data_IF_980754130274
#
_entry.id   IF_980754130274
#
_cell.length_a   1.000
_cell.length_b   1.000
_cell.length_c   1.000
_cell.angle_alpha   90.00
_cell.angle_beta   90.00
_cell.angle_gamma   90.00
#
_symmetry.space_group_name_H-M   'P 1'
#
loop_
_entity.id
_entity.type
_entity.pdbx_description
1 polymer ?
#
# COMPACT_ATOMS: atom_id res chain seq x y z
N UNK A 1 14.70 -50.01 6.24
CA UNK A 1 13.23 -50.22 5.52
C UNK A 1 11.92 -49.60 6.27
N UNK A 2 12.15 -49.26 7.17
CA UNK A 2 11.20 -48.48 7.88
C UNK A 2 11.08 -46.86 7.04
N UNK A 3 12.20 -46.24 7.31
CA UNK A 3 12.35 -44.93 6.51
C UNK A 3 11.77 -44.72 5.06
N UNK A 4 11.87 -45.50 3.73
CA UNK A 4 10.97 -45.55 2.71
C UNK A 4 9.94 -45.95 2.53
N UNK A 5 9.20 -46.41 3.32
CA UNK A 5 7.97 -46.50 3.59
C UNK A 5 7.14 -45.12 3.84
N UNK A 6 7.86 -44.63 5.03
CA UNK A 6 6.72 -43.23 5.36
C UNK A 6 7.15 -42.23 4.43
N UNK A 7 8.43 -42.37 3.54
CA UNK A 7 8.37 -40.97 2.61
C UNK A 7 7.63 -41.16 1.42
N UNK A 8 7.74 -42.68 1.03
CA UNK A 8 6.20 -43.05 -0.03
C UNK A 8 4.81 -42.39 0.52
N UNK A 9 4.80 -42.65 2.14
CA UNK A 9 3.11 -42.82 2.64
C UNK A 9 3.01 -41.29 2.35
N UNK A 10 4.29 -40.38 2.62
CA UNK A 10 3.91 -38.69 2.71
C UNK A 10 4.14 -38.23 0.98
N UNK A 11 4.57 -38.38 0.36
CA UNK A 11 4.80 -38.31 -1.51
C UNK A 11 3.02 -38.83 -1.59
N UNK A 12 2.37 -39.78 -1.28
CA UNK A 12 1.19 -40.51 -1.83
C UNK A 12 0.01 -39.42 -0.68
N UNK A 13 0.34 -38.95 0.25
CA UNK A 13 -0.68 -38.43 0.86
C UNK A 13 -0.82 -37.06 0.01
N UNK A 14 0.39 -36.44 -0.45
CA UNK A 14 0.77 -35.07 -1.28
C UNK A 14 -0.20 -35.08 -2.46
N UNK A 15 -0.15 -36.18 -3.05
CA UNK A 15 -0.22 -36.45 -4.18
C UNK A 15 -2.12 -36.32 -4.66
N UNK A 16 -2.52 -37.18 -3.24
CA UNK A 16 -3.78 -37.25 -3.41
C UNK A 16 -4.38 -36.08 -2.33
N UNK A 17 -4.21 -35.07 -1.94
CA UNK A 17 -4.77 -33.83 -2.01
C UNK A 17 -4.58 -33.27 -3.15
N UNK A 18 -3.82 -33.28 -3.93
CA UNK A 18 -4.33 -32.67 -5.35
C UNK A 18 -5.06 -32.47 -5.99
N UNK A 19 -6.12 -33.83 -6.27
CA UNK A 19 -6.88 -33.85 -7.35
C UNK A 19 -8.15 -32.69 -7.03
N UNK A 20 -8.60 -32.37 -5.69
CA UNK A 20 -10.20 -31.90 -4.84
C UNK A 20 -9.72 -30.22 -5.08
N UNK A 21 -8.41 -29.30 -6.05
CA UNK A 21 -8.69 -28.35 -6.13
C UNK A 21 -8.79 -27.42 -7.30
N UNK A 22 -9.33 -28.59 -7.98
CA UNK A 22 -9.30 -28.42 -9.94
C UNK A 22 -11.18 -28.37 -10.61
N UNK A 23 -11.88 -28.37 -9.67
CA UNK A 23 -13.36 -29.07 -10.23
C UNK A 23 -14.36 -28.15 -8.99
N UNK A 24 -14.75 -26.72 -8.99
CA UNK A 24 -15.91 -26.83 -8.94
C UNK A 24 -15.36 -24.69 -8.74
N UNK A 25 -14.76 -24.14 -8.88
CA UNK A 25 -15.21 -22.61 -9.27
C UNK A 25 -15.87 -21.73 -9.40
N UNK A 26 -16.76 -21.01 -8.67
CA UNK A 26 -18.22 -20.73 -8.89
C UNK A 26 -18.49 -20.18 -10.21
N UNK A 27 -17.42 -19.59 -11.41
CA UNK A 27 -17.45 -18.81 -12.62
C UNK A 27 -17.08 -20.13 -13.86
N UNK A 28 -16.90 -21.25 -13.38
CA UNK A 28 -16.14 -21.87 -14.02
C UNK A 28 -15.05 -21.88 -15.13
N UNK A 29 -14.48 -21.36 -14.23
CA UNK A 29 -12.98 -20.79 -14.72
C UNK A 29 -11.91 -21.92 -13.70
N UNK A 30 -11.19 -22.63 -14.47
CA UNK A 30 -10.01 -23.11 -13.16
C UNK A 30 -9.02 -22.66 -12.89
N UNK A 31 -8.70 -22.76 -11.31
CA UNK A 31 -7.50 -21.55 -10.45
C UNK A 31 -6.58 -21.54 -11.18
N UNK A 32 -5.49 -22.80 -11.57
CA UNK A 32 -4.56 -22.39 -12.43
C UNK A 32 -4.69 -21.49 -13.66
N UNK A 33 -5.68 -21.58 -14.39
CA UNK A 33 -6.29 -20.18 -15.26
C UNK A 33 -5.84 -19.00 -14.64
N UNK A 34 -7.08 -18.79 -13.94
CA UNK A 34 -6.93 -17.85 -13.36
C UNK A 34 -5.62 -17.37 -12.60
N UNK A 35 -4.54 -18.03 -11.85
CA UNK A 35 -3.85 -17.80 -11.26
C UNK A 35 -1.92 -17.68 -12.44
N UNK A 36 -2.62 -17.92 -13.52
CA UNK A 36 -1.58 -17.85 -14.73
C UNK A 36 -2.02 -16.28 -15.73
N UNK A 37 -3.10 -15.84 -15.77
CA UNK A 37 -3.61 -14.96 -16.06
C UNK A 37 -3.07 -13.71 -15.50
N UNK A 38 -2.90 -13.77 -14.10
CA UNK A 38 -2.80 -12.62 -12.75
C UNK A 38 -1.05 -12.68 -13.16
N UNK A 39 -0.36 -13.89 -13.36
CA UNK A 39 1.08 -14.04 -13.53
C UNK A 39 1.04 -12.95 -14.26
N UNK A 40 0.95 -13.32 -15.53
CA UNK A 40 0.94 -12.73 -16.85
C UNK A 40 0.59 -11.30 -16.47
N UNK A 41 -0.61 -10.96 -16.29
CA UNK A 41 -1.04 -9.50 -16.53
C UNK A 41 0.39 -8.62 -15.53
N UNK A 42 1.04 -9.34 -14.53
CA UNK A 42 2.17 -8.66 -14.02
C UNK A 42 3.54 -8.65 -14.57
N UNK A 43 3.93 -10.08 -15.49
CA UNK A 43 5.30 -10.10 -15.93
C UNK A 43 5.55 -9.20 -16.87
N UNK A 44 6.66 -8.46 -16.66
CA UNK A 44 6.64 -7.66 -17.35
C UNK A 44 6.02 -6.16 -17.67
N UNK A 45 5.26 -5.12 -16.59
CA UNK A 45 4.33 -4.69 -16.31
C UNK A 45 4.39 -3.51 -16.96
N UNK A 46 5.74 -3.09 -17.17
CA UNK A 46 6.26 -2.19 -17.88
C UNK A 46 6.62 -2.03 -19.35
N UNK A 47 5.92 -3.26 -20.07
CA UNK A 47 6.12 -3.11 -21.63
C UNK A 47 4.68 -4.21 -21.47
N UNK A 48 4.45 -3.94 -22.65
CA UNK A 48 3.20 -4.83 -23.68
C UNK A 48 3.06 -6.28 -23.08
N UNK A 49 1.81 -6.64 -23.03
CA UNK A 49 1.55 -7.95 -22.99
C UNK A 49 2.29 -9.36 -23.56
N UNK A 50 2.33 -10.31 -23.14
CA UNK A 50 3.38 -11.48 -23.82
C UNK A 50 2.62 -12.12 -24.08
N UNK A 51 1.59 -12.99 -22.84
CA UNK A 51 0.47 -13.70 -23.10
C UNK A 51 -0.44 -13.52 -24.19
N UNK A 52 -0.56 -14.20 -25.25
CA UNK A 52 -1.14 -14.08 -26.64
C UNK A 52 -2.69 -14.16 -26.54
N UNK A 53 -3.50 -14.91 -25.39
CA UNK A 53 -4.60 -14.64 -24.80
C UNK A 53 -4.77 -13.34 -24.35
N UNK A 54 -4.04 -13.19 -23.49
CA UNK A 54 -4.18 -11.94 -22.97
C UNK A 54 -4.07 -10.71 -23.61
N UNK A 55 -3.23 -10.67 -25.16
CA UNK A 55 -3.00 -9.35 -25.60
C UNK A 55 -4.07 -9.70 -26.95
N UNK A 56 -4.37 -10.35 -27.06
CA UNK A 56 -5.80 -11.04 -27.96
C UNK A 56 -7.11 -10.21 -27.66
N UNK A 57 -7.23 -10.14 -25.98
CA UNK A 57 -8.27 -9.80 -25.28
C UNK A 57 -8.34 -8.19 -25.27
N UNK A 58 -6.94 -7.91 -25.16
CA UNK A 58 -6.32 -6.30 -24.88
C UNK A 58 -6.89 -5.15 -26.22
N UNK A 59 -6.85 -6.49 -27.42
CA UNK A 59 -6.98 -5.19 -28.73
C UNK A 59 -8.62 -5.95 -29.08
N UNK A 60 -9.13 -6.58 -28.75
CA UNK A 60 -10.53 -7.31 -29.20
C UNK A 60 -11.83 -6.93 -28.20
N UNK A 61 -11.46 -6.47 -27.07
CA UNK A 61 -12.04 -6.31 -25.81
C UNK A 61 -13.02 -4.89 -26.06
N UNK A 62 -13.77 -4.89 -26.10
CA UNK A 62 -14.72 -3.43 -25.95
C UNK A 62 -15.39 -3.40 -24.32
N UNK A 63 -15.06 -2.50 -23.42
CA UNK A 63 -15.31 -2.75 -22.38
C UNK A 63 -17.01 -2.07 -22.01
N UNK A 64 -17.68 -1.46 -22.89
CA UNK A 64 -18.68 -1.08 -23.40
C UNK A 64 -19.74 -2.20 -23.91
N UNK A 65 -18.98 -3.22 -24.58
CA UNK A 65 -20.13 -3.71 -25.67
C UNK A 65 -20.67 -4.45 -25.02
N UNK A 66 -20.61 -5.16 -23.78
CA UNK A 66 -21.62 -5.86 -23.30
C UNK A 66 -21.84 -5.77 -21.86
N UNK A 67 -22.73 -4.74 -20.97
CA UNK A 67 -22.64 -3.64 -19.95
C UNK A 67 -23.08 -5.06 -18.95
N UNK A 68 -23.41 -6.11 -19.29
CA UNK A 68 -24.39 -7.50 -18.43
C UNK A 68 -23.53 -8.46 -17.84
N UNK A 69 -22.39 -8.18 -17.97
CA UNK A 69 -21.24 -8.87 -17.57
C UNK A 69 -20.96 -7.86 -15.69
N UNK A 70 -21.25 -6.67 -15.88
CA UNK A 70 -21.14 -5.87 -14.33
C UNK A 70 -21.91 -6.06 -13.63
N UNK A 71 -21.94 -6.11 -12.20
CA UNK A 71 -23.00 -6.23 -11.33
C UNK A 71 -24.12 -5.22 -11.27
N UNK A 72 -23.65 -3.91 -11.62
CA UNK A 72 -23.78 -2.20 -11.73
C UNK A 72 -24.33 -1.75 -12.77
N UNK A 73 -24.36 -2.90 -13.82
CA UNK A 73 -25.21 -2.85 -15.33
C UNK A 73 -24.20 -1.57 -15.90
N UNK A 74 -23.02 -2.00 -15.74
CA UNK A 74 -21.90 -1.21 -16.23
C UNK A 74 -21.84 0.46 -15.79
N UNK A 75 -21.87 0.74 -14.87
CA UNK A 75 -21.72 2.30 -14.27
C UNK A 75 -20.19 2.71 -13.92
N UNK A 76 -19.85 1.36 -13.49
CA UNK A 76 -18.46 1.89 -12.98
C UNK A 76 -17.01 1.83 -14.55
N UNK A 77 -17.45 1.13 -15.35
CA UNK A 77 -17.09 1.22 -16.12
C UNK A 77 -17.27 2.13 -17.59
N UNK A 78 -18.29 2.87 -17.25
CA UNK A 78 -18.61 4.00 -18.32
C UNK A 78 -18.16 4.99 -17.57
N UNK A 79 -18.05 5.16 -16.36
CA UNK A 79 -17.77 6.14 -15.38
C UNK A 79 -16.00 6.54 -15.80
N UNK A 80 -15.35 5.06 -15.76
CA UNK A 80 -13.77 5.23 -16.20
C UNK A 80 -13.46 5.19 -17.58
N UNK A 81 -14.41 5.10 -18.44
CA UNK A 81 -14.33 5.50 -19.96
C UNK A 81 -14.68 6.43 -20.36
N UNK A 82 -15.45 7.15 -19.56
CA UNK A 82 -15.69 8.73 -19.83
C UNK A 82 -14.33 9.23 -19.61
N UNK A 83 -13.46 8.99 -18.37
CA UNK A 83 -12.16 10.14 -18.12
C UNK A 83 -11.03 9.66 -19.27
N UNK A 84 -11.25 8.06 -19.35
CA UNK A 84 -10.33 7.38 -20.69
C UNK A 84 -10.38 7.95 -21.66
N UNK A 85 -11.61 8.15 -22.57
CA UNK A 85 -11.84 8.83 -23.64
C UNK A 85 -11.81 10.15 -23.73
N UNK A 86 -11.88 10.86 -22.67
CA UNK A 86 -11.47 12.11 -22.59
C UNK A 86 -9.84 12.49 -22.36
N UNK A 87 -9.22 11.75 -22.11
CA UNK A 87 -7.88 12.18 -22.06
C UNK A 87 -7.68 12.68 -20.54
N UNK A 88 -8.36 12.08 -19.55
CA UNK A 88 -8.53 12.41 -18.18
C UNK A 88 -7.65 11.57 -17.56
N UNK A 89 -7.30 10.63 -18.12
CA UNK A 89 -6.45 10.10 -17.04
C UNK A 89 -4.77 10.09 -17.03
N UNK A 90 -3.90 9.85 -15.97
CA UNK A 90 -2.62 9.65 -15.79
C UNK A 90 -1.94 8.94 -16.74
N UNK A 91 -0.82 9.68 -17.72
CA UNK A 91 -0.10 9.45 -18.96
C UNK A 91 0.19 7.89 -18.18
N UNK A 92 0.91 6.89 -19.50
CA UNK A 92 1.68 5.83 -19.21
C UNK A 92 3.24 6.35 -18.54
N UNK A 93 3.87 5.50 -18.01
CA UNK A 93 5.12 5.66 -18.00
C UNK A 93 5.62 7.15 -17.56
N UNK A 94 4.44 6.82 -15.98
CA UNK A 94 4.68 8.13 -14.81
C UNK A 94 4.54 7.71 -13.63
N UNK A 95 5.24 8.11 -12.32
CA UNK A 95 4.93 7.70 -11.26
C UNK A 95 3.97 7.70 -10.59
N UNK A 96 3.27 6.91 -10.23
CA UNK A 96 1.97 7.43 -9.60
C UNK A 96 1.92 7.23 -8.00
N UNK A 97 0.78 7.93 -6.70
CA UNK A 97 0.96 7.37 -5.59
C UNK A 97 -0.45 7.46 -4.94
N UNK A 98 -0.10 6.33 -4.31
CA UNK A 98 -1.69 7.03 -3.35
C UNK A 98 -2.03 7.95 -2.29
N UNK A 99 -1.16 8.65 -2.09
CA UNK A 99 -1.29 10.13 -1.11
C UNK A 99 -1.63 11.14 -2.40
N UNK A 100 -1.45 11.28 -3.63
CA UNK A 100 -2.41 11.87 -4.60
C UNK A 100 -3.51 11.50 -5.03
N UNK A 101 -4.63 12.32 -4.13
CA UNK A 101 -5.77 12.42 -4.88
C UNK A 101 -6.48 11.96 -5.66
N UNK A 102 -6.02 12.67 -7.00
CA UNK A 102 -6.61 12.27 -8.55
C UNK A 102 -5.66 10.68 -8.80
N UNK A 103 -4.45 10.42 -8.46
CA UNK A 103 -3.93 9.33 -8.96
C UNK A 103 -4.57 8.00 -8.10
N UNK A 104 -5.21 8.47 -6.90
CA UNK A 104 -5.76 7.81 -6.10
C UNK A 104 -6.98 7.44 -6.79
N UNK A 105 -7.97 8.29 -6.66
CA UNK A 105 -9.32 8.16 -7.73
C UNK A 105 -9.20 7.36 -8.61
N UNK A 106 -8.29 7.44 -10.23
CA UNK A 106 -7.92 6.99 -10.95
C UNK A 106 -7.93 5.66 -10.79
N UNK A 107 -7.00 4.89 -9.67
CA UNK A 107 -6.84 3.52 -9.32
C UNK A 107 -8.18 2.85 -9.03
N UNK A 108 -8.69 3.50 -8.19
CA UNK A 108 -10.01 3.59 -7.64
C UNK A 108 -10.98 2.84 -8.48
N UNK A 109 -11.28 4.27 -9.41
CA UNK A 109 -12.31 3.85 -10.58
C UNK A 109 -11.51 2.28 -11.14
N UNK A 110 -10.85 1.73 -11.85
CA UNK A 110 -10.55 0.55 -12.07
C UNK A 110 -10.51 -0.16 -11.45
N UNK A 111 -9.97 -0.42 -9.93
CA UNK A 111 -10.61 -1.43 -8.90
C UNK A 111 -12.31 -1.20 -9.02
N UNK A 112 -12.81 -0.45 -9.16
CA UNK A 112 -14.27 -0.50 -9.40
C UNK A 112 -15.04 -1.45 -10.29
N UNK A 113 -14.59 -1.04 -11.52
CA UNK A 113 -14.65 -2.03 -12.62
C UNK A 113 -14.43 -3.41 -12.20
N UNK A 114 -13.29 -3.55 -11.75
CA UNK A 114 -12.81 -5.37 -11.65
C UNK A 114 -14.04 -5.94 -10.22
N UNK A 115 -14.22 -4.96 -9.50
CA UNK A 115 -14.73 -5.35 -8.41
C UNK A 115 -15.94 -5.54 -8.98
N UNK A 116 -17.30 -4.71 -9.51
CA UNK A 116 -17.73 -5.22 -10.34
C UNK A 116 -18.25 -6.30 -11.42
N UNK A 117 -17.27 -7.10 -11.49
CA UNK A 117 -17.20 -8.43 -12.59
C UNK A 117 -18.36 -9.33 -11.93
N UNK A 118 -18.80 -9.65 -12.90
CA UNK A 118 -19.81 -11.17 -12.50
C UNK A 118 -18.74 -12.27 -12.53
N UNK A 119 -18.15 -12.42 -13.65
CA UNK A 119 -17.22 -13.77 -13.75
C UNK A 119 -15.72 -13.24 -14.28
N UNK A 120 -14.71 -14.15 -13.93
CA UNK A 120 -13.42 -14.45 -14.25
C UNK A 120 -13.13 -13.82 -15.89
N UNK A 121 -13.87 -14.56 -16.82
CA UNK A 121 -13.60 -13.39 -18.02
C UNK A 121 -13.85 -12.05 -18.46
N UNK A 122 -14.79 -11.27 -17.66
CA UNK A 122 -14.99 -9.71 -17.04
C UNK A 122 -13.89 -10.14 -17.20
N UNK A 123 -13.19 -10.27 -15.65
CA UNK A 123 -11.93 -9.49 -15.05
C UNK A 123 -10.76 -9.54 -16.21
N UNK A 124 -10.28 -10.83 -16.44
CA UNK A 124 -9.60 -11.28 -17.16
C UNK A 124 -9.24 -10.21 -18.77
N UNK A 125 -10.69 -9.73 -19.03
CA UNK A 125 -10.67 -8.87 -20.81
C UNK A 125 -10.58 -7.83 -19.61
N UNK A 126 -11.05 -7.08 -19.11
CA UNK A 126 -10.75 -5.58 -18.29
C UNK A 126 -9.20 -5.18 -18.11
N UNK A 127 -8.84 -6.47 -17.47
CA UNK A 127 -7.44 -6.35 -17.04
C UNK A 127 -6.45 -6.17 -18.55
N UNK A 128 -6.58 -7.25 -18.96
CA UNK A 128 -5.69 -6.99 -19.98
C UNK A 128 -5.79 -5.91 -21.16
N UNK A 129 -7.16 -5.20 -21.08
CA UNK A 129 -7.79 -3.93 -22.18
C UNK A 129 -6.93 -2.61 -21.08
N UNK A 130 -7.25 -2.59 -20.09
CA UNK A 130 -6.74 -1.65 -19.09
C UNK A 130 -5.26 -1.65 -19.06
N UNK A 131 -4.62 -2.97 -18.56
CA UNK A 131 -2.92 -2.67 -18.38
C UNK A 131 -2.08 -2.16 -19.78
N UNK A 132 -2.72 -2.43 -21.17
CA UNK A 132 -2.14 -1.91 -22.49
C UNK A 132 -2.58 0.13 -22.18
N UNK A 133 -3.38 0.36 -21.45
CA UNK A 133 -4.00 1.88 -21.61
C UNK A 133 -3.78 2.66 -20.43
N UNK A 134 -3.82 2.33 -19.09
CA UNK A 134 -3.72 3.31 -18.19
C UNK A 134 -2.12 3.04 -17.46
N UNK A 135 -1.88 4.03 -16.54
CA UNK A 135 -0.60 3.91 -16.08
C UNK A 135 -0.03 2.53 -15.10
N UNK A 136 0.87 2.38 -15.32
CA UNK A 136 1.15 0.99 -14.88
C UNK A 136 0.77 1.04 -13.37
N UNK A 137 1.55 1.85 -12.79
CA UNK A 137 1.61 2.01 -11.24
C UNK A 137 0.29 1.92 -10.80
N UNK A 138 -1.03 2.99 -11.32
CA UNK A 138 -2.27 3.10 -11.07
C UNK A 138 -2.99 1.08 -10.91
N UNK A 139 -2.54 0.81 -12.16
CA UNK A 139 -3.18 -0.94 -12.65
C UNK A 139 -2.60 -1.35 -11.83
N UNK A 140 -1.20 -1.49 -11.41
CA UNK A 140 -0.63 -2.33 -10.36
C UNK A 140 -1.34 -2.37 -8.90
N UNK A 141 -1.65 -1.14 -8.41
CA UNK A 141 -2.53 -0.50 -7.16
C UNK A 141 -3.74 -1.53 -7.15
N UNK A 142 -4.80 -1.02 -8.45
CA UNK A 142 -6.32 -0.85 -8.65
C UNK A 142 -6.48 -2.73 -8.68
N UNK A 143 -5.30 -3.65 -9.80
CA UNK A 143 -5.43 -5.03 -9.65
C UNK A 143 -5.09 -5.22 -8.53
N UNK A 144 -3.93 -5.11 -7.63
CA UNK A 144 -3.81 -6.08 -6.20
C UNK A 144 -5.21 -5.61 -5.45
N UNK A 145 -5.41 -4.78 -5.49
CA UNK A 145 -6.56 -4.46 -4.44
C UNK A 145 -8.09 -5.89 -5.09
N UNK A 146 -7.65 -5.26 -6.24
CA UNK A 146 -9.23 -6.47 -6.76
C UNK A 146 -8.89 -7.39 -6.27
N UNK A 147 -8.00 -8.03 -6.68
CA UNK A 147 -7.16 -9.44 -6.57
C UNK A 147 -7.22 -9.58 -5.11
N UNK A 148 -7.22 -8.91 -4.04
CA UNK A 148 -7.59 -9.22 -2.74
C UNK A 148 -8.57 -9.76 -2.03
N UNK A 149 -9.56 -8.34 -2.50
CA UNK A 149 -10.78 -8.15 -2.20
C UNK A 149 -12.25 -9.10 -3.00
N UNK A 150 -12.25 -9.51 -4.07
CA UNK A 150 -12.58 -10.25 -5.46
C UNK A 150 -13.22 -11.31 -4.60
N UNK A 151 -14.17 -12.11 -4.79
CA UNK A 151 -14.69 -12.89 -4.45
C UNK A 151 -14.17 -14.31 -5.69
N UNK A 152 -13.97 -13.93 -6.78
CA UNK A 152 -13.59 -14.31 -8.02
C UNK A 152 -12.12 -15.19 -7.66
N UNK A 153 -11.25 -14.39 -6.39
CA UNK A 153 -10.11 -14.55 -6.52
C UNK A 153 -9.51 -15.24 -5.31
N UNK A 154 -10.23 -15.42 -4.65
CA UNK A 154 -9.94 -16.25 -3.29
C UNK A 154 -8.73 -16.83 -3.37
N UNK A 155 -8.39 -17.69 -4.04
CA UNK A 155 -7.29 -18.31 -4.08
C UNK A 155 -5.91 -18.04 -4.89
N UNK A 156 -6.23 -16.95 -5.90
CA UNK A 156 -5.01 -16.35 -6.13
C UNK A 156 -3.92 -15.66 -5.63
N UNK A 157 -2.83 -16.40 -5.92
CA UNK A 157 -1.71 -15.65 -5.14
C UNK A 157 -1.18 -14.54 -5.93
N UNK A 158 -0.99 -13.29 -5.49
CA UNK A 158 -0.50 -12.23 -5.92
C UNK A 158 1.27 -12.76 -5.93
N UNK A 159 2.00 -11.91 -7.40
CA UNK A 159 3.28 -11.92 -7.16
C UNK A 159 3.86 -10.96 -5.92
N UNK A 160 5.54 -11.41 -5.91
CA UNK A 160 5.78 -10.06 -4.83
C UNK A 160 5.67 -8.84 -5.22
N UNK A 161 5.52 -7.86 -4.68
CA UNK A 161 5.71 -6.24 -5.01
C UNK A 161 7.09 -6.29 -5.54
N UNK A 162 8.04 -6.53 -4.92
CA UNK A 162 9.42 -6.47 -5.12
C UNK A 162 9.89 -7.85 -6.50
N UNK A 163 9.29 -8.24 -7.21
CA UNK A 163 9.27 -8.81 -8.24
C UNK A 163 8.65 -7.95 -9.90
N UNK A 164 7.30 -7.54 -9.38
CA UNK A 164 6.43 -6.95 -10.22
C UNK A 164 7.54 -4.86 -10.10
N UNK A 165 7.44 -4.59 -9.09
CA UNK A 165 8.85 -3.19 -9.18
C UNK A 165 9.75 -3.45 -8.61
N UNK A 166 10.84 -4.00 -8.92
CA UNK A 166 12.25 -4.11 -8.44
C UNK A 166 12.88 -2.81 -8.09
N UNK A 167 12.58 -1.83 -9.28
CA UNK A 167 13.07 -0.58 -8.87
C UNK A 167 12.81 0.19 -6.92
N UNK A 168 12.05 -0.02 -6.67
CA UNK A 168 11.78 0.51 -5.43
C UNK A 168 11.90 -0.08 -3.90
N UNK A 169 12.80 -1.40 -4.56
CA UNK A 169 13.65 -2.23 -3.33
C UNK A 169 15.04 -2.55 -3.73
N UNK A 170 15.25 -1.85 -4.91
CA UNK A 170 16.64 -2.17 -5.33
C UNK A 170 17.38 -1.01 -5.79
N UNK A 171 18.74 -0.59 -5.11
CA UNK A 171 19.66 0.30 -5.53
C UNK A 171 19.79 0.96 -7.09
N UNK A 172 19.88 2.14 -6.88
CA UNK A 172 20.21 2.59 -8.11
C UNK A 172 21.33 2.25 -9.35
N UNK A 173 22.14 2.15 -8.51
CA UNK A 173 23.58 1.88 -8.95
C UNK A 173 23.13 -0.14 -9.43
N UNK A 174 22.19 -0.66 -8.59
CA UNK A 174 22.25 -2.35 -9.30
C UNK A 174 21.28 -2.36 -10.21
N UNK A 175 20.67 -1.58 -10.68
CA UNK A 175 19.48 -1.25 -11.52
C UNK A 175 20.09 -0.87 -12.81
N UNK A 176 20.90 0.16 -12.52
CA UNK A 176 21.88 0.37 -13.72
C UNK A 176 22.76 -0.62 -14.31
N UNK A 177 23.93 -1.33 -13.35
CA UNK A 177 24.33 -2.75 -13.92
C UNK A 177 23.59 -3.53 -14.17
N UNK A 178 21.97 -4.12 -14.00
CA UNK A 178 21.82 -4.61 -14.48
C UNK A 178 20.96 -4.47 -15.89
N UNK A 179 20.73 -3.22 -16.11
CA UNK A 179 20.57 -2.45 -17.67
C UNK A 179 21.63 -2.63 -18.76
N UNK A 180 23.04 -2.21 -17.81
CA UNK A 180 24.05 -2.67 -18.98
C UNK A 180 23.93 -3.88 -19.12
N UNK A 181 24.04 -5.41 -18.03
CA UNK A 181 24.21 -6.70 -18.26
C UNK A 181 23.16 -7.05 -19.32
N UNK A 182 21.63 -6.37 -19.86
CA UNK A 182 20.99 -6.86 -20.09
C UNK A 182 20.97 -5.91 -22.33
N UNK A 183 21.69 -4.66 -22.21
CA UNK A 183 21.90 -4.18 -23.25
C UNK A 183 23.51 -5.12 -23.94
N UNK A 184 24.25 -5.86 -23.04
CA UNK A 184 25.35 -6.66 -23.21
C UNK A 184 24.83 -8.35 -23.66
N UNK A 185 23.47 -8.25 -23.79
CA UNK A 185 22.66 -9.43 -23.58
C UNK A 185 23.06 -11.13 -22.73
N UNK A 186 24.02 -10.40 -21.58
CA UNK A 186 24.35 -11.08 -20.62
C UNK A 186 22.60 -11.83 -20.07
N UNK A 187 23.08 -13.17 -19.56
CA UNK A 187 21.81 -13.78 -18.72
C UNK A 187 22.39 -14.35 -17.29
N UNK A 188 21.05 -14.85 -16.85
CA UNK A 188 21.45 -15.17 -15.16
C UNK A 188 22.89 -14.72 -14.45
N UNK A 189 22.72 -13.45 -14.60
CA UNK A 189 23.35 -12.61 -13.47
C UNK A 189 22.93 -12.23 -12.02
N UNK A 190 23.76 -12.48 -11.35
CA UNK A 190 23.66 -12.26 -9.79
C UNK A 190 24.23 -11.08 -9.48
N UNK A 191 23.81 -9.69 -8.92
CA UNK A 191 24.31 -8.67 -8.39
C UNK A 191 23.88 -8.87 -6.46
N UNK A 192 25.06 -7.92 -6.02
CA UNK A 192 25.32 -7.48 -4.68
C UNK A 192 24.37 -6.44 -4.38
N UNK A 193 23.16 -6.46 -4.37
CA UNK A 193 22.89 -5.07 -3.23
C UNK A 193 22.73 -4.69 -1.83
N UNK A 194 23.75 -3.74 -1.78
CA UNK A 194 23.98 -3.31 -0.48
C UNK A 194 23.35 -2.66 0.14
N UNK A 195 22.53 -2.63 1.39
CA UNK A 195 22.10 -1.27 2.19
C UNK A 195 22.51 -0.10 1.72
N UNK A 196 21.76 1.20 1.88
CA UNK A 196 22.23 2.68 1.80
C UNK A 196 22.53 3.08 3.17
N UNK A 197 23.68 4.11 2.75
CA UNK A 197 23.76 5.24 3.73
C UNK A 197 25.61 4.59 4.07
N UNK A 198 26.00 4.82 5.32
CA UNK A 198 27.51 4.66 5.74
C UNK A 198 27.58 4.43 6.93
N UNK A 199 28.43 3.56 7.35
CA UNK A 199 29.12 3.46 8.74
C UNK A 199 28.86 4.88 9.97
N UNK A 200 29.04 5.90 9.58
CA UNK A 200 28.70 7.17 9.75
C UNK A 200 27.04 7.84 10.26
N UNK A 201 26.35 6.99 9.95
CA UNK A 201 25.01 7.27 9.84
C UNK A 201 24.45 5.84 11.07
N UNK A 202 24.17 6.85 12.59
CA UNK A 202 23.74 5.73 13.40
C UNK A 202 22.74 4.63 12.83
N UNK A 203 21.45 5.58 11.78
CA UNK A 203 20.44 4.44 11.55
C UNK A 203 20.98 3.85 10.39
N UNK A 204 21.77 3.22 9.50
CA UNK A 204 22.33 2.81 8.87
C UNK A 204 22.59 1.48 9.55
N UNK A 205 22.58 1.58 10.84
CA UNK A 205 23.02 -0.10 11.79
C UNK A 205 21.49 -0.86 11.62
N UNK A 206 20.50 -0.36 11.44
CA UNK A 206 19.19 -0.86 11.49
C UNK A 206 18.55 -0.64 9.72
N UNK A 207 19.64 -0.27 8.79
CA UNK A 207 18.58 -0.22 7.77
C UNK A 207 18.66 -1.86 7.03
N UNK A 208 19.36 -2.43 7.69
CA UNK A 208 18.85 -4.16 7.07
C UNK A 208 17.48 -4.43 7.39
N UNK A 209 16.64 -3.66 8.67
CA UNK A 209 15.34 -4.27 8.91
C UNK A 209 14.51 -2.91 8.19
N UNK A 210 15.03 -1.73 8.21
CA UNK A 210 13.91 -0.39 7.50
C UNK A 210 14.23 -0.80 5.83
N UNK A 211 14.86 -1.58 5.10
CA UNK A 211 15.31 -1.81 3.61
C UNK A 211 14.64 -3.38 3.79
N UNK A 212 14.67 -4.23 4.15
CA UNK A 212 14.01 -5.39 4.06
C UNK A 212 12.76 -5.48 3.24
N UNK A 213 13.28 -6.22 1.80
CA UNK A 213 12.01 -6.20 1.37
C UNK A 213 10.84 -7.23 1.66
N UNK A 214 10.49 -7.83 2.41
CA UNK A 214 9.83 -8.54 3.52
C UNK A 214 8.99 -7.67 4.19
N UNK A 215 9.68 -6.52 5.38
CA UNK A 215 9.73 -5.56 5.57
C UNK A 215 8.57 -4.26 5.32
N UNK A 216 9.18 -3.88 3.75
CA UNK A 216 8.41 -3.46 2.45
C UNK A 216 7.13 -3.62 2.53
N UNK A 217 6.83 -4.94 1.91
CA UNK A 217 6.21 -5.71 1.11
C UNK A 217 4.88 -6.06 2.30
N UNK A 218 5.74 -6.10 4.00
CA UNK A 218 4.22 -6.34 4.82
C UNK A 218 3.53 -5.17 5.48
N UNK A 219 4.38 -4.34 5.01
CA UNK A 219 3.69 -2.62 5.57
C UNK A 219 2.49 -2.70 3.99
N UNK A 220 2.82 -2.67 2.80
CA UNK A 220 2.12 -2.75 1.96
C UNK A 220 0.62 -3.38 1.73
N UNK A 221 0.92 -4.69 1.87
CA UNK A 221 -0.21 -5.98 2.98
C UNK A 221 -1.06 -5.48 3.67
N UNK A 222 -0.54 -5.12 4.82
CA UNK A 222 -1.34 -4.29 5.83
C UNK A 222 -2.80 -2.97 5.50
N UNK A 223 -2.11 -2.64 4.13
CA UNK A 223 -2.82 -1.38 3.82
C UNK A 223 -3.75 -2.38 2.20
N UNK A 224 -3.08 -3.23 1.66
CA UNK A 224 -4.09 -4.08 0.86
C UNK A 224 -5.34 -5.02 1.72
N UNK A 225 -5.08 -5.48 2.56
CA UNK A 225 -6.13 -5.84 3.63
C UNK A 225 -6.99 -4.89 4.23
N UNK A 226 -6.75 -3.55 4.22
CA UNK A 226 -7.51 -2.38 5.28
C UNK A 226 -7.16 -1.31 4.37
N UNK A 227 -7.71 -1.29 2.95
CA UNK A 227 -7.56 -0.04 2.73
C UNK A 227 -8.47 0.96 3.25
N UNK A 228 -7.84 2.83 3.31
CA UNK A 228 -8.73 3.38 4.15
C UNK A 228 -9.81 3.86 3.23
N UNK A 229 -10.01 3.92 1.97
CA UNK A 229 -10.78 4.08 0.98
C UNK A 229 -12.12 3.28 0.72
N UNK A 230 -11.77 1.92 1.66
CA UNK A 230 -12.76 1.30 1.40
C UNK A 230 -14.44 1.47 1.66
N UNK A 231 -15.49 0.77 1.25
CA UNK A 231 -16.62 1.05 1.09
C UNK A 231 -17.06 -0.27 1.31
N UNK A 232 -18.37 -0.04 2.27
CA UNK A 232 -19.16 -1.30 2.34
C UNK A 232 -19.82 -1.72 1.24
N UNK A 233 -20.20 -0.97 0.21
CA UNK A 233 -20.74 -0.97 -0.97
C UNK A 233 -19.95 -1.71 -1.93
N UNK A 234 -18.93 -1.91 -1.57
CA UNK A 234 -17.76 -2.78 -2.59
C UNK A 234 -18.07 -4.34 -2.09
N UNK A 235 -18.65 -4.67 -1.40
CA UNK A 235 -19.45 -6.05 -0.89
C UNK A 235 -19.33 -6.67 0.30
N UNK A 236 -18.63 -5.86 1.43
CA UNK A 236 -18.24 -6.59 3.16
C UNK A 236 -18.07 -5.27 3.58
N UNK A 237 -18.32 -5.52 4.91
CA UNK A 237 -17.49 -4.81 6.05
C UNK A 237 -16.44 -5.85 6.40
N UNK A 238 -15.61 -5.00 6.01
CA UNK A 238 -13.81 -4.95 7.31
C UNK A 238 -14.00 -5.16 8.65
N UNK A 239 -14.09 -6.25 9.58
CA UNK A 239 -14.37 -5.87 10.70
C UNK A 239 -12.93 -5.43 11.59
N UNK A 240 -13.18 -4.44 12.32
CA UNK A 240 -12.16 -4.37 13.14
C UNK A 240 -10.70 -3.84 12.60
N UNK A 241 -10.94 -2.83 11.44
CA UNK A 241 -10.10 -2.25 10.64
C UNK A 241 -9.02 -1.35 11.01
N UNK A 242 -9.92 -0.20 11.81
CA UNK A 242 -9.38 1.09 12.39
C UNK A 242 -8.11 0.15 13.51
N UNK A 243 -8.91 -0.88 14.47
CA UNK A 243 -8.12 -1.67 15.25
C UNK A 243 -7.07 -2.40 14.86
N UNK A 244 -7.13 -2.99 13.99
CA UNK A 244 -6.14 -3.59 12.92
C UNK A 244 -4.92 -2.60 12.80
N UNK A 245 -5.47 -1.50 11.80
CA UNK A 245 -4.68 -0.63 11.71
C UNK A 245 -3.72 -0.03 12.80
N UNK A 246 -3.92 0.03 14.44
CA UNK A 246 -3.81 0.31 15.39
C UNK A 246 -2.44 -0.66 15.86
N UNK A 247 -2.63 -2.06 15.76
CA UNK A 247 -2.39 -3.36 16.11
C UNK A 247 -1.38 -3.22 15.26
N UNK A 248 -1.31 -3.48 13.78
CA UNK A 248 -0.22 -3.74 13.23
C UNK A 248 0.96 -2.72 13.01
N UNK A 249 0.69 -1.67 12.82
CA UNK A 249 1.48 -0.51 13.17
C UNK A 249 1.98 -0.86 14.36
N UNK A 250 1.66 -0.72 15.39
CA UNK A 250 2.02 -0.87 16.70
C UNK A 250 3.20 -2.00 16.82
N UNK A 251 2.60 -2.96 16.49
CA UNK A 251 3.54 -4.41 15.97
C UNK A 251 4.91 -3.92 15.48
N UNK A 252 5.06 -3.26 13.93
CA UNK A 252 6.03 -2.80 13.17
C UNK A 252 6.62 -1.87 13.95
N UNK A 253 6.54 -0.69 14.81
CA UNK A 253 6.75 -0.17 15.69
C UNK A 253 7.60 -0.87 16.51
N UNK A 254 7.42 -1.66 17.36
CA UNK A 254 7.96 -2.12 18.73
C UNK A 254 8.96 -3.23 18.09
N UNK A 255 8.77 -3.88 16.96
CA UNK A 255 9.49 -4.69 16.42
C UNK A 255 11.10 -3.63 15.95
N UNK A 256 10.62 -2.89 15.08
CA UNK A 256 11.81 -1.40 14.76
C UNK A 256 12.45 -1.05 16.58
N UNK A 257 11.92 -0.96 17.30
CA UNK A 257 12.27 -0.32 18.35
C UNK A 257 13.55 -1.61 19.01
N UNK A 258 12.88 -2.80 18.93
CA UNK A 258 14.08 -4.16 19.22
C UNK A 258 15.20 -3.49 18.62
N UNK A 259 15.26 -3.72 17.42
CA UNK A 259 16.15 -3.45 16.01
C UNK A 259 17.06 -2.86 16.75
N UNK A 260 16.32 -1.50 17.11
CA UNK A 260 17.20 -0.59 17.48
C UNK A 260 18.28 -0.72 19.00
N UNK A 261 17.06 -1.32 19.88
CA UNK A 261 17.89 -1.82 21.15
C UNK A 261 19.02 -2.78 21.11
N UNK A 262 18.96 -4.00 20.29
CA UNK A 262 19.68 -4.50 19.58
C UNK A 262 21.49 -4.02 19.32
N UNK A 263 21.08 -2.97 18.54
CA UNK A 263 22.04 -1.97 18.01
C UNK A 263 22.47 -0.89 18.21
N UNK A 264 22.02 -1.37 20.00
CA UNK A 264 22.69 -0.12 20.91
C UNK A 264 22.35 1.15 20.09
N UNK A 265 21.27 1.67 19.48
CA UNK A 265 20.29 3.09 19.04
C UNK A 265 20.00 3.22 20.59
N UNK A 266 19.29 4.61 20.58
CA UNK A 266 18.35 4.93 21.62
C UNK A 266 17.37 4.90 21.19
N UNK A 267 16.44 4.61 22.21
CA UNK A 267 15.00 4.82 22.34
C UNK A 267 14.46 5.46 21.24
N UNK A 268 13.33 5.12 20.52
CA UNK A 268 13.37 6.01 18.98
C UNK A 268 12.17 7.48 19.96
N UNK A 269 13.11 8.80 19.66
CA UNK A 269 11.67 9.78 19.63
C UNK A 269 10.94 9.93 18.95
N UNK A 270 9.71 10.75 19.20
CA UNK A 270 8.58 10.67 18.36
C UNK A 270 8.93 11.84 17.22
N UNK A 271 8.11 12.37 16.38
CA UNK A 271 8.37 13.55 15.79
C UNK A 271 7.49 14.65 16.50
N UNK A 272 8.85 15.79 16.81
CA UNK A 272 7.90 16.76 17.17
C UNK A 272 8.39 18.07 15.87
N UNK A 273 6.68 18.56 15.85
CA UNK A 273 7.20 19.41 14.56
C UNK A 273 7.15 20.79 14.47
N UNK A 274 7.27 21.25 15.92
CA UNK A 274 8.30 22.40 16.19
C UNK A 274 9.45 22.86 16.20
N UNK A 275 10.54 21.52 15.84
CA UNK A 275 11.84 21.30 16.05
C UNK A 275 12.47 20.98 14.77
N UNK A 276 13.69 20.79 14.84
CA UNK A 276 14.65 20.77 13.51
C UNK A 276 14.22 18.77 13.63
N UNK A 277 13.95 18.43 12.03
CA UNK A 277 14.19 16.95 11.82
C UNK A 277 15.49 16.54 12.02
N UNK A 278 16.46 16.04 12.57
CA UNK A 278 17.46 15.70 12.77
C UNK A 278 17.91 14.72 11.85
N UNK A 279 17.51 13.42 11.53
CA UNK A 279 17.65 12.54 10.52
C UNK A 279 17.19 12.62 9.02
N UNK A 280 18.20 13.25 8.41
CA UNK A 280 17.57 13.22 7.22
C UNK A 280 17.87 11.55 6.44
N UNK A 281 17.82 11.39 5.23
CA UNK A 281 17.46 9.94 4.10
C UNK A 281 18.07 10.50 2.75
N UNK A 282 18.44 9.46 2.43
CA UNK A 282 18.76 9.54 0.78
C UNK A 282 19.07 8.08 0.77
N UNK A 283 17.01 7.76 -0.04
CA UNK A 283 17.29 6.85 -0.56
C UNK A 283 17.82 5.84 -1.64
N UNK A 284 18.71 6.66 -2.03
CA UNK A 284 19.34 5.62 -3.44
C UNK A 284 19.16 4.72 -4.42
N UNK A 285 17.58 4.87 -4.58
CA UNK A 285 16.53 4.41 -5.47
C UNK A 285 16.17 5.32 -6.79
N UNK A 286 15.56 4.59 -7.72
CA UNK A 286 15.20 5.24 -8.79
C UNK A 286 13.84 4.54 -9.14
N UNK A 287 13.08 5.83 -9.54
CA UNK A 287 11.77 5.42 -10.49
C UNK A 287 11.93 4.45 -11.81
N UNK A 288 11.19 3.60 -12.14
CA UNK A 288 11.40 2.99 -13.39
C UNK A 288 11.11 3.72 -14.77
N UNK A 289 9.90 5.23 -14.45
CA UNK A 289 9.97 6.20 -15.09
C UNK A 289 10.23 7.73 -14.13
N UNK A 290 10.74 8.25 -14.30
CA UNK A 290 10.86 9.22 -13.61
C UNK A 290 12.37 9.70 -13.08
N UNK A 291 12.53 10.90 -12.21
CA UNK A 291 13.74 10.73 -11.74
C UNK A 291 13.80 10.11 -10.35
N UNK A 292 15.34 9.74 -9.74
CA UNK A 292 15.70 9.28 -8.28
C UNK A 292 14.72 9.69 -7.57
N UNK A 293 14.57 9.00 -6.36
CA UNK A 293 13.66 9.23 -4.87
C UNK A 293 14.34 10.75 -4.39
N UNK A 294 13.84 11.85 -4.20
CA UNK A 294 14.52 12.98 -3.33
C UNK A 294 15.00 12.42 -2.37
N UNK A 295 15.99 13.07 -2.24
CA UNK A 295 17.25 13.43 -0.93
C UNK A 295 16.56 14.41 -0.04
N UNK A 296 16.21 13.65 1.38
CA UNK A 296 16.03 15.13 2.14
C UNK A 296 18.07 15.16 3.53
N UNK A 297 17.81 16.21 3.62
CA UNK A 297 19.54 16.59 4.40
C UNK A 297 18.80 16.88 6.38
N UNK A 298 19.70 16.57 6.49
CA UNK A 298 19.60 16.40 7.96
C UNK A 298 19.60 17.82 8.71
N UNK A 299 18.81 18.14 9.86
CA UNK A 299 18.48 18.76 10.51
C UNK A 299 17.50 20.06 9.83
N UNK A 300 16.66 19.60 8.90
CA UNK A 300 15.97 20.81 8.66
C UNK A 300 14.71 20.91 9.19
N UNK A 301 13.97 22.04 9.16
CA UNK A 301 12.97 22.37 10.14
C UNK A 301 11.54 22.24 8.93
N UNK A 302 10.39 21.19 9.44
CA UNK A 302 8.81 21.42 8.91
C UNK A 302 8.41 22.87 8.38
N UNK A 303 8.42 22.63 6.89
CA UNK A 303 7.76 23.81 6.38
C UNK A 303 6.18 23.35 5.69
N UNK A 304 5.48 24.01 6.33
CA UNK A 304 4.47 23.72 5.13
C UNK A 304 4.15 23.67 4.06
N UNK A 305 3.40 23.03 3.11
CA UNK A 305 3.87 22.50 1.35
C UNK A 305 2.96 22.62 1.07
N UNK A 306 2.91 23.64 -0.33
CA UNK A 306 2.15 24.14 -1.11
C UNK A 306 0.77 23.24 -1.84
N UNK A 307 -0.63 23.70 -1.94
CA UNK A 307 -1.02 22.68 -2.37
C UNK A 307 -1.08 21.10 -2.01
N UNK A 308 -0.37 21.13 -0.18
CA UNK A 308 -1.03 19.78 0.20
C UNK A 308 -1.31 20.22 1.36
N UNK A 309 -0.91 20.84 2.05
CA UNK A 309 -1.54 21.84 3.49
C UNK A 309 -0.57 22.02 4.39
N UNK A 310 -1.03 22.61 5.56
CA UNK A 310 0.34 23.03 6.59
C UNK A 310 -0.24 22.21 7.80
N UNK A 311 1.38 22.64 8.68
CA UNK A 311 1.86 21.82 9.80
C UNK A 311 0.40 22.23 11.18
N UNK A 312 0.11 23.40 11.01
CA UNK A 312 -0.77 23.45 12.04
C UNK A 312 -1.92 22.96 11.95
N UNK A 313 -2.61 22.32 10.73
CA UNK A 313 -3.65 21.27 10.23
C UNK A 313 -3.54 20.08 11.14
N UNK A 314 -2.34 19.70 11.20
CA UNK A 314 -2.00 18.50 11.57
C UNK A 314 -2.25 18.80 13.37
N UNK A 315 -1.96 19.59 13.33
CA UNK A 315 -1.83 19.82 15.21
C UNK A 315 -3.45 19.94 15.00
N UNK A 316 -3.70 20.80 15.06
CA UNK A 316 -5.58 20.94 14.94
C UNK A 316 -6.46 19.43 14.85
N UNK A 317 -5.64 18.74 14.23
CA UNK A 317 -6.41 17.33 14.10
C UNK A 317 -5.70 16.73 15.66
N UNK A 318 -4.71 16.42 15.62
CA UNK A 318 -4.42 15.85 16.48
C UNK A 318 -4.85 16.53 18.32
N UNK A 319 -5.05 17.62 18.22
CA UNK A 319 -6.14 18.28 18.68
C UNK A 319 -7.36 17.67 19.54
N UNK A 320 -7.99 17.84 18.38
CA UNK A 320 -9.73 17.16 18.32
C UNK A 320 -9.15 16.06 18.66
N UNK A 321 -8.48 15.20 17.89
CA UNK A 321 -8.53 13.58 18.44
C UNK A 321 -8.09 13.44 19.70
N UNK A 322 -7.30 14.10 20.82
CA UNK A 322 -6.73 14.21 21.86
C UNK A 322 -8.08 14.69 22.79
N UNK A 323 -8.65 15.53 22.56
CA UNK A 323 -9.95 16.18 22.81
C UNK A 323 -11.29 14.95 23.14
N UNK A 324 -11.43 14.51 22.34
CA UNK A 324 -12.08 13.25 22.15
C UNK A 324 -12.08 12.30 22.74
N UNK A 325 -10.65 11.62 22.97
CA UNK A 325 -10.04 10.61 24.08
C UNK A 325 -10.40 11.18 25.43
N UNK A 326 -10.14 12.32 25.81
CA UNK A 326 -10.17 12.63 26.81
C UNK A 326 -11.94 13.15 27.64
N UNK A 327 -12.63 13.31 26.74
CA UNK A 327 -13.86 13.43 26.69
C UNK A 327 -14.39 11.57 26.86
N UNK A 328 -14.03 11.02 26.21
CA UNK A 328 -14.75 9.30 26.36
C UNK A 328 -15.40 9.49 25.20
N UNK A 329 -15.60 10.08 23.81
CA UNK A 329 -16.80 9.96 22.93
C UNK A 329 -16.28 10.57 22.17
N UNK A 330 -16.23 10.29 20.60
CA UNK A 330 -15.98 11.00 19.05
C UNK A 330 -17.99 11.55 18.65
N UNK A 331 -17.60 12.33 17.61
CA UNK A 331 -19.01 13.20 17.51
C UNK A 331 -19.27 12.87 15.44
N UNK A 332 -20.12 12.42 15.60
CA UNK A 332 -20.41 12.27 14.16
C UNK A 332 -20.94 13.80 13.77
N UNK A 333 -20.76 13.06 12.18
CA UNK A 333 -21.45 14.49 11.43
C UNK A 333 -23.14 14.54 11.55
N UNK A 334 -23.81 14.56 12.58
CA UNK A 334 -25.06 14.91 13.37
C UNK A 334 -24.86 15.71 14.54
N UNK A 335 -23.63 15.53 15.44
CA UNK A 335 -23.15 15.69 16.92
C UNK A 335 -23.55 15.08 17.62
N UNK A 336 -24.11 13.48 17.35
CA UNK A 336 -23.83 12.59 18.04
C UNK A 336 -22.57 11.90 18.83
N UNK A 337 -22.84 12.14 19.83
CA UNK A 337 -21.54 11.44 20.97
C UNK A 337 -21.62 9.80 20.75
N UNK A 338 -20.47 9.09 20.17
CA UNK A 338 -20.29 8.21 20.05
C UNK A 338 -19.25 7.40 21.28
N UNK A 339 -19.67 6.57 22.07
CA UNK A 339 -18.70 6.43 23.60
C UNK A 339 -17.78 5.85 23.17
N UNK A 340 -16.26 6.18 23.28
CA UNK A 340 -15.40 4.94 23.12
C UNK A 340 -14.42 4.51 24.07
N UNK A 341 -14.91 4.53 25.68
CA UNK A 341 -15.01 4.10 26.39
C UNK A 341 -15.34 3.13 26.63
N UNK A 342 -15.26 1.86 25.56
CA UNK A 342 -15.61 0.21 25.44
C UNK A 342 -14.79 -0.38 24.66
N UNK A 343 -14.87 -1.77 24.21
CA UNK A 343 -14.23 -2.53 23.68
C UNK A 343 -14.46 -2.15 22.16
N UNK A 344 -15.19 -1.25 21.36
CA UNK A 344 -14.97 -0.84 19.97
C UNK A 344 -14.69 0.42 20.38
N UNK A 345 -13.85 1.53 21.13
CA UNK A 345 -13.27 2.44 20.90
C UNK A 345 -11.78 3.26 20.13
N UNK A 346 -11.18 1.99 20.19
CA UNK A 346 -10.15 1.95 19.52
C UNK A 346 -10.14 1.91 18.11
N UNK A 347 -11.35 1.08 17.49
CA UNK A 347 -11.52 0.77 16.12
C UNK A 347 -11.75 2.02 15.62
N UNK A 348 -13.10 2.86 16.25
CA UNK A 348 -13.30 3.78 15.93
C UNK A 348 -12.38 5.04 16.14
N UNK A 349 -11.37 4.82 16.49
CA UNK A 349 -10.06 5.58 17.46
C UNK A 349 -9.26 5.53 15.52
N UNK A 350 -9.14 4.41 15.02
CA UNK A 350 -8.39 4.18 14.25
C UNK A 350 -8.90 4.64 12.91
N UNK A 351 -10.16 4.51 12.33
CA UNK A 351 -11.05 5.29 11.66
C UNK A 351 -10.61 6.58 11.72
N UNK A 352 -10.68 7.23 12.71
CA UNK A 352 -10.64 8.76 12.18
C UNK A 352 -9.08 8.89 12.50
N UNK A 353 -7.76 8.61 12.95
CA UNK A 353 -6.95 8.46 12.92
C UNK A 353 -6.05 8.39 11.53
N UNK A 354 -6.09 7.26 11.00
CA UNK A 354 -5.87 6.68 9.84
C UNK A 354 -6.71 7.47 8.85
N UNK A 355 -8.00 8.24 8.99
CA UNK A 355 -8.71 8.74 8.41
C UNK A 355 -9.55 8.02 7.24
N UNK A 356 -9.80 6.93 7.64
CA UNK A 356 -10.41 5.77 6.98
C UNK A 356 -12.43 6.50 6.30
N UNK A 357 -12.97 5.82 5.49
CA UNK A 357 -14.08 5.87 5.00
C UNK A 357 -15.06 5.67 6.02
N UNK A 358 -14.93 4.78 7.09
CA UNK A 358 -15.38 4.61 8.36
C UNK A 358 -15.61 5.40 9.63
N UNK A 359 -14.80 6.50 9.53
CA UNK A 359 -14.56 7.62 9.77
C UNK A 359 -15.96 8.01 10.48
N UNK A 360 -16.82 8.44 11.54
CA UNK A 360 -17.61 9.10 11.98
C UNK A 360 -17.65 10.74 11.35
N UNK A 361 -16.98 11.33 11.31
CA UNK A 361 -17.08 12.54 10.79
C UNK A 361 -15.67 12.79 10.39
N UNK A 362 -14.91 12.80 8.83
CA UNK A 362 -14.40 13.07 8.43
C UNK A 362 -14.18 14.66 8.32
N UNK A 363 -15.04 15.44 8.13
CA UNK A 363 -15.09 17.09 8.19
C UNK A 363 -14.41 17.74 9.13
N UNK A 364 -14.92 16.73 10.48
CA UNK A 364 -13.98 17.37 11.55
C UNK A 364 -12.64 16.62 12.19
N UNK A 365 -12.48 15.65 12.08
CA UNK A 365 -11.31 14.71 12.50
C UNK A 365 -10.51 14.61 11.30
N UNK A 366 -10.42 15.24 10.04
CA UNK A 366 -9.89 15.41 8.70
C UNK A 366 -9.04 14.35 8.14
N UNK A 367 -8.06 14.40 8.03
CA UNK A 367 -7.02 13.12 7.24
C UNK A 367 -5.63 13.02 8.04
N UNK A 368 -5.73 13.03 9.07
CA UNK A 368 -4.27 13.31 9.68
C UNK A 368 -3.14 12.49 9.26
N UNK A 369 -3.75 10.95 9.26
CA UNK A 369 -2.12 9.99 8.71
C UNK A 369 -1.97 10.67 7.68
N UNK A 370 -2.28 10.77 6.50
CA UNK A 370 -2.12 11.03 5.28
C UNK A 370 -1.75 12.10 5.34
N UNK A 371 -2.27 13.41 5.77
CA UNK A 371 -1.43 14.56 5.42
C UNK A 371 0.09 14.43 6.35
N UNK A 372 0.14 13.61 7.26
CA UNK A 372 1.17 14.14 8.32
C UNK A 372 2.40 13.23 7.17
N UNK A 373 2.14 12.22 6.74
CA UNK A 373 3.07 11.38 5.74
C UNK A 373 3.24 12.18 4.26
N UNK A 374 2.19 12.77 3.66
CA UNK A 374 2.47 13.75 2.73
C UNK A 374 3.04 15.21 2.98
N UNK A 375 2.96 15.66 4.09
CA UNK A 375 3.60 17.18 4.61
C UNK A 375 5.07 16.37 4.59
N UNK A 376 5.94 15.37 5.49
CA UNK A 376 6.86 14.79 5.28
C UNK A 376 7.35 14.47 4.69
N UNK A 377 6.98 13.75 3.09
CA UNK A 377 7.35 13.40 2.05
C UNK A 377 7.77 14.27 1.12
N UNK A 378 7.02 16.03 0.88
CA UNK A 378 7.39 16.74 0.21
C UNK A 378 8.47 18.11 1.05
N UNK A 379 8.68 17.46 2.09
CA UNK A 379 10.06 18.46 2.72
C UNK A 379 11.50 18.59 1.96
N UNK A 380 11.33 17.79 0.87
CA UNK A 380 12.42 18.09 0.32
C UNK A 380 12.29 19.56 -1.14
N UNK A 381 11.07 19.77 -1.36
CA UNK A 381 10.75 20.62 -2.46
C UNK A 381 9.29 21.40 -1.89
N UNK A 382 8.72 22.12 -0.73
CA UNK A 382 7.64 22.52 -0.21
C UNK A 382 7.20 23.33 -0.92
N UNK A 383 7.70 23.60 -1.66
CA UNK A 383 6.80 24.85 -2.80
C UNK A 383 6.88 24.84 -3.83
N UNK A 384 7.21 23.10 -4.36
CA UNK A 384 6.75 22.69 -5.37
C UNK A 384 7.58 23.33 -6.57
N UNK A 385 8.96 24.19 -6.67
CA UNK A 385 9.57 24.81 -6.96
C UNK A 385 10.42 24.04 -8.58
N UNK A 386 10.98 22.71 -8.02
CA UNK A 386 11.62 22.19 -8.91
C UNK A 386 11.09 20.45 -9.37
N UNK A 387 9.46 20.50 -9.45
CA UNK A 387 9.00 19.39 -9.80
C UNK A 387 9.82 18.06 -9.32
N UNK A 388 10.12 18.11 -8.04
CA UNK A 388 10.70 17.10 -7.62
C UNK A 388 9.51 15.56 -6.96
N UNK A 389 10.14 14.59 -7.94
CA UNK A 389 8.59 13.50 -7.28
C UNK A 389 8.70 13.16 -5.89
N UNK A 390 7.34 12.34 -5.86
CA UNK A 390 7.31 11.92 -4.65
C UNK A 390 8.51 11.03 -3.86
N UNK A 391 8.55 11.17 -2.77
CA UNK A 391 9.96 10.50 -1.86
C UNK A 391 9.28 8.89 -1.61
N UNK A 392 9.96 8.14 -0.57
CA UNK A 392 9.87 7.31 -0.59
C UNK A 392 8.34 6.48 0.62
N UNK A 393 8.26 8.13 1.38
CA UNK A 393 6.45 8.32 1.99
C UNK A 393 5.66 8.17 1.92
N UNK A 394 5.81 8.41 -0.07
CA UNK A 394 4.70 8.63 -0.77
C UNK A 394 3.67 7.35 -1.17
N UNK A 395 4.54 6.11 -0.97
CA UNK A 395 4.74 4.50 -1.50
C UNK A 395 4.92 3.79 -0.51
N UNK A 396 3.54 2.86 0.07
CA UNK A 396 3.36 1.71 0.77
C UNK A 396 4.53 0.48 1.28
N UNK A 397 5.12 0.32 0.21
CA UNK A 397 6.13 -0.32 -0.06
C UNK A 397 7.86 -0.08 -0.06
N UNK A 398 7.69 1.21 0.07
CA UNK A 398 8.86 2.27 0.31
C UNK A 398 8.82 2.63 1.73
N UNK A 399 8.10 2.93 2.40
CA UNK A 399 7.85 3.99 3.80
C UNK A 399 8.39 3.25 4.61
N UNK A 400 8.52 2.40 5.26
CA UNK A 400 9.74 1.71 5.92
C UNK A 400 10.72 1.99 5.95
N UNK A 401 11.38 2.20 5.19
CA UNK A 401 12.82 2.74 4.45
C UNK A 401 13.37 4.17 5.39
N UNK A 402 12.57 5.07 5.33
CA UNK A 402 12.66 6.41 5.76
C UNK A 402 13.11 6.24 7.33
N UNK A 403 13.86 6.97 8.04
CA UNK A 403 13.79 6.85 9.85
C UNK A 403 12.95 7.69 10.06
N UNK A 404 12.55 8.67 9.60
CA UNK A 404 11.36 10.18 9.87
C UNK A 404 10.26 8.90 9.49
N UNK A 405 9.88 8.38 8.83
CA UNK A 405 8.29 7.37 8.87
C UNK A 405 8.34 6.74 10.34
N UNK A 406 9.13 6.17 11.31
CA UNK A 406 9.14 5.56 12.43
C UNK A 406 8.63 6.89 13.19
N UNK A 407 9.38 8.15 13.02
CA UNK A 407 9.20 9.07 14.29
C UNK A 407 7.79 9.69 14.12
N UNK A 408 7.63 9.83 13.05
CA UNK A 408 5.77 10.07 13.28
C UNK A 408 4.81 8.62 13.15
N UNK A 409 5.39 7.54 12.79
CA UNK A 409 4.86 6.51 13.59
C UNK A 409 4.99 6.22 14.99
N UNK A 410 5.75 6.89 15.44
CA UNK A 410 5.61 6.58 17.04
C UNK A 410 4.84 8.07 17.52
N UNK A 411 4.79 8.86 17.00
CA UNK A 411 3.78 9.86 17.30
C UNK A 411 2.47 9.65 17.21
N UNK A 412 1.93 9.02 16.11
CA UNK A 412 0.76 8.38 16.06
C UNK A 412 0.16 7.39 17.33
N UNK A 413 1.25 6.43 17.48
CA UNK A 413 1.06 5.82 18.48
C UNK A 413 1.16 6.30 19.85
N UNK A 414 1.95 7.06 19.91
CA UNK A 414 1.06 7.74 21.78
C UNK A 414 -0.16 8.30 21.35
N UNK A 415 -0.67 9.28 20.11
CA UNK A 415 -2.43 9.24 20.52
C UNK A 415 -3.04 7.44 20.64
N UNK A 416 -2.72 6.95 20.27
CA UNK A 416 -3.69 5.69 20.89
C UNK A 416 -3.20 4.91 22.26
N UNK A 417 -2.06 5.44 22.29
CA UNK A 417 -1.81 4.89 23.91
C UNK A 417 -2.35 5.58 24.56
N UNK A 418 -2.70 6.48 24.90
CA UNK A 418 -3.13 7.82 25.57
C UNK A 418 -4.70 7.35 25.87
N UNK A 419 -5.54 6.73 24.69
CA UNK A 419 -6.56 6.19 25.17
C UNK A 419 -6.41 4.97 26.28
N UNK A 420 -6.15 4.15 25.15
CA UNK A 420 -5.49 2.78 26.08
C UNK A 420 -5.57 2.65 27.84
N UNK A 421 -4.84 3.95 27.99
CA UNK A 421 -4.33 4.31 29.16
C UNK A 421 -5.43 4.70 29.96
N UNK A 422 -6.30 5.23 29.57
CA UNK A 422 -7.76 5.89 30.26
C UNK A 422 -8.80 4.59 30.47
N UNK A 423 -8.48 2.88 29.89
CA UNK A 423 -8.68 1.73 30.03
C UNK A 423 -8.67 1.67 31.12
N UNK A 424 -9.55 0.49 31.97
CA UNK A 424 -9.25 -0.18 33.19
C UNK A 424 -8.68 -1.68 33.02
N UNK A 425 -7.61 -1.43 33.50
CA UNK A 425 -6.39 -2.77 33.41
C UNK A 425 -7.25 -4.16 33.61
N UNK A 426 -6.98 -5.00 33.17
CA UNK A 426 -7.15 -6.30 33.26
C UNK A 426 -7.39 -6.78 34.70
N UNK A 427 -8.73 -7.60 35.21
CA UNK A 427 -9.06 -8.10 36.48
C UNK A 427 -8.31 -9.56 36.34
N UNK A 428 -8.43 -10.17 38.01
CA UNK A 428 -7.65 -11.33 37.80
C UNK A 428 -8.61 -12.69 36.85
N UNK A 429 -10.02 -12.22 37.15
CA UNK A 429 -11.42 -12.61 36.62
C UNK A 429 -10.75 -12.73 34.83
#
# INVERSE_FOLDING_TARGET
MKLLVILALVALTGASAWPNFMSDEPDGVPAHQKQHDVNYAFYKIFEPLRDNNLAEKAVSFNPLGDVSMYKDGGVAVRHLMDEFTNGRLLEKKHWAVATNKRHLEEAIMLFEVFMQCRDWNCVASNGAYFRERVNEEEFIYAAYHAIKHSPLTQHVVLPAMYEVKPHHFTKTQVIEEAYEAKEMKLRNIIFQNNFTGTPNDIEQRVAYYREDVGVGTHHLMIHLENPFWWKDTYGYHIDRKGENFFYAYHQLLNRYEAERISNYLPPLQELKLDEPLKEGFTPQTTYKFGPPFPVRNDDIHLHDVDRIGRIHEVVHMEDRIHDAIAHGYVEDEQGNKINIDNDHGIDILGDIIQSSMYSPNRKYYGNLTTLAYTLLDHQTDPKNKYDTPPGVLAHLETLPRDPAAWRLHKRIDNIFREHIDTLPPYTKE
#
